data_IF_983287481994
#
_entry.id   IF_983287481994
#
_cell.length_a   1.000
_cell.length_b   1.000
_cell.length_c   1.000
_cell.angle_alpha   90.00
_cell.angle_beta   90.00
_cell.angle_gamma   90.00
#
_symmetry.space_group_name_H-M   'P 1'
#
loop_
_entity.id
_entity.type
_entity.pdbx_description
1 polymer ?
#
# COMPACT_ATOMS: atom_id res chain seq x y z
N UNK A 1 2.91 4.08 2.63
CA UNK A 1 2.06 2.37 2.45
C UNK A 1 2.93 1.56 3.10
N UNK A 2 2.41 1.17 4.29
CA UNK A 2 3.27 0.21 5.18
C UNK A 2 3.10 -1.06 5.11
N UNK A 3 2.33 -1.75 4.47
CA UNK A 3 1.87 -3.10 4.05
C UNK A 3 1.63 -3.20 2.55
N UNK A 4 2.70 -4.36 2.03
CA UNK A 4 2.71 -4.51 1.04
C UNK A 4 3.12 -2.78 -0.28
N UNK A 5 4.07 -2.73 0.32
CA UNK A 5 4.45 -1.12 -0.48
C UNK A 5 4.41 -1.16 -1.78
N UNK A 6 3.91 -0.23 -2.37
CA UNK A 6 3.91 -0.05 -4.11
C UNK A 6 5.86 0.77 -3.98
N UNK A 7 6.57 0.58 -4.86
CA UNK A 7 6.45 -0.82 -5.59
C UNK A 7 6.81 -1.79 -5.46
N UNK A 8 7.62 -1.84 -4.16
CA UNK A 8 8.31 -3.09 -3.49
C UNK A 8 7.66 -4.58 -2.62
N UNK A 9 6.66 -4.19 -2.45
CA UNK A 9 5.58 -5.10 -2.02
C UNK A 9 6.49 -5.52 -0.07
N UNK A 10 6.89 -4.56 0.51
CA UNK A 10 7.44 -4.74 1.91
C UNK A 10 6.36 -4.24 2.28
N UNK A 11 6.58 -5.04 3.84
CA UNK A 11 5.83 -4.35 4.89
C UNK A 11 6.83 -4.04 6.14
N UNK A 12 6.93 -2.85 6.49
CA UNK A 12 7.56 -2.47 7.90
C UNK A 12 7.24 -3.54 9.10
N UNK A 13 8.52 -3.21 9.46
CA UNK A 13 9.26 -3.93 10.60
C UNK A 13 8.17 -3.26 11.69
N UNK A 14 8.25 -3.86 12.94
CA UNK A 14 8.14 -3.24 14.55
C UNK A 14 8.85 -2.47 14.61
N UNK A 15 9.92 -2.95 14.41
CA UNK A 15 11.10 -2.09 14.93
C UNK A 15 10.67 -0.65 13.93
N UNK A 16 10.30 -0.24 12.44
CA UNK A 16 10.58 0.69 11.81
C UNK A 16 9.32 1.85 12.31
N UNK A 17 8.38 0.94 12.80
CA UNK A 17 6.83 1.35 13.14
C UNK A 17 7.44 1.85 14.68
N UNK A 18 7.57 1.60 15.37
CA UNK A 18 7.81 2.24 16.71
C UNK A 18 9.04 3.24 16.66
N UNK A 19 10.51 3.49 15.60
CA UNK A 19 10.95 3.91 15.68
C UNK A 19 10.41 5.42 14.40
N UNK A 20 9.76 4.94 14.00
CA UNK A 20 8.57 6.60 13.35
C UNK A 20 7.73 7.03 14.61
N UNK A 21 6.90 6.50 14.96
CA UNK A 21 6.31 6.92 16.15
C UNK A 21 7.33 7.86 17.27
N UNK A 22 8.44 7.43 17.70
CA UNK A 22 9.23 8.28 18.77
C UNK A 22 10.16 9.11 18.40
N UNK A 23 10.30 9.06 16.60
CA UNK A 23 11.19 9.92 16.33
C UNK A 23 11.13 11.36 16.80
N UNK A 24 12.14 12.06 16.61
CA UNK A 24 12.45 13.48 17.17
C UNK A 24 12.25 14.21 15.11
N UNK A 25 11.64 15.16 15.64
CA UNK A 25 11.33 15.89 14.57
C UNK A 25 11.46 17.44 14.84
N UNK A 26 12.27 18.19 13.96
CA UNK A 26 12.35 20.00 13.29
C UNK A 26 10.87 20.64 13.73
N UNK A 27 10.14 20.17 13.08
CA UNK A 27 9.13 21.01 13.19
C UNK A 27 7.86 20.57 13.76
N UNK A 28 7.13 21.38 14.77
CA UNK A 28 6.23 20.66 15.77
C UNK A 28 4.68 20.09 14.94
N UNK A 29 4.64 20.84 14.22
CA UNK A 29 3.52 20.27 12.86
C UNK A 29 3.94 19.24 12.00
N UNK A 30 4.81 18.37 12.26
CA UNK A 30 5.31 17.29 11.18
C UNK A 30 4.43 16.41 11.44
N UNK A 31 3.89 15.71 10.78
CA UNK A 31 2.49 14.33 9.97
C UNK A 31 3.09 13.48 9.44
N UNK A 32 2.98 12.28 9.93
CA UNK A 32 3.12 11.07 8.91
C UNK A 32 1.94 10.82 8.26
N UNK A 33 1.75 11.05 7.03
CA UNK A 33 0.64 10.11 6.24
C UNK A 33 0.75 8.66 6.50
N UNK A 34 -0.17 7.98 6.52
CA UNK A 34 0.12 6.61 7.04
C UNK A 34 -1.25 5.90 6.10
N UNK A 35 -0.49 5.87 4.99
CA UNK A 35 -1.28 4.94 3.85
C UNK A 35 -1.89 3.79 3.57
N UNK A 36 -2.89 2.74 4.28
CA UNK A 36 -2.94 1.49 4.23
C UNK A 36 -3.71 1.01 3.17
N UNK A 37 -3.29 1.43 1.99
CA UNK A 37 -3.77 1.32 0.38
C UNK A 37 -3.89 -0.36 0.42
N UNK A 38 -3.04 -0.94 0.77
CA UNK A 38 -3.06 -2.84 1.15
C UNK A 38 -3.39 -3.38 2.03
N UNK A 39 -3.53 -2.84 3.41
CA UNK A 39 -3.73 -3.26 4.40
C UNK A 39 -4.43 -4.92 4.22
N UNK A 40 -5.30 -5.16 3.20
CA UNK A 40 -6.06 -6.60 3.51
C UNK A 40 -5.58 -7.32 2.16
N UNK A 41 -4.84 -6.92 1.39
CA UNK A 41 -4.34 -7.48 0.19
C UNK A 41 -3.48 -8.52 0.55
N UNK A 42 -3.72 -9.51 1.30
CA UNK A 42 -3.13 -10.92 1.53
C UNK A 42 -3.05 -11.70 0.31
N UNK A 43 -2.27 -12.37 -0.29
CA UNK A 43 -2.08 -13.46 -0.82
C UNK A 43 -1.65 -14.93 -0.35
N UNK A 44 -0.93 -14.45 0.73
CA UNK A 44 -0.93 -15.67 1.37
C UNK A 44 -1.73 -15.97 2.19
N UNK A 45 -1.77 -17.35 3.37
CA UNK A 45 -2.70 -18.08 4.34
C UNK A 45 -1.66 -17.38 5.73
N UNK A 46 -0.74 -16.91 5.47
CA UNK A 46 0.33 -16.49 6.85
C UNK A 46 0.42 -14.76 6.37
N UNK A 47 -0.75 -13.70 6.22
CA UNK A 47 -0.30 -12.37 5.99
C UNK A 47 0.61 -11.67 6.86
N UNK A 48 1.22 -10.74 6.50
CA UNK A 48 1.84 -10.27 7.13
C UNK A 48 1.52 -9.34 7.93
N UNK A 49 1.69 -8.97 9.12
CA UNK A 49 1.24 -8.10 10.25
C UNK A 49 1.77 -6.54 10.27
N UNK A 50 1.17 -5.41 10.68
CA UNK A 50 2.29 -4.29 10.80
C UNK A 50 1.29 -3.90 11.93
N UNK A 51 2.54 -3.60 13.04
CA UNK A 51 1.73 -2.02 14.23
C UNK A 51 0.72 -1.24 13.58
N UNK A 52 -0.32 -1.39 14.69
CA UNK A 52 -1.22 0.40 14.56
C UNK A 52 -0.04 0.80 14.78
N UNK A 53 -0.14 2.10 13.91
CA UNK A 53 1.04 3.52 14.12
C UNK A 53 0.02 4.65 15.07
N UNK A 54 -1.06 4.63 14.99
CA UNK A 54 -2.07 5.40 16.08
C UNK A 54 -1.82 4.92 17.56
N UNK A 55 -1.91 3.79 17.97
CA UNK A 55 -1.09 3.09 19.39
C UNK A 55 -0.14 3.68 19.33
N UNK A 56 1.09 3.03 18.52
CA UNK A 56 2.47 3.33 18.83
C UNK A 56 3.03 4.90 18.74
N UNK A 57 2.37 5.79 18.37
CA UNK A 57 2.46 6.98 18.49
C UNK A 57 1.72 7.98 19.74
N UNK A 58 0.81 7.42 20.12
CA UNK A 58 0.18 7.33 21.34
C UNK A 58 1.12 6.63 22.79
N UNK A 59 1.76 5.41 22.71
CA UNK A 59 2.46 5.24 23.65
C UNK A 59 3.99 6.13 23.70
N UNK A 60 4.05 6.76 22.41
CA UNK A 60 5.83 7.50 22.22
C UNK A 60 5.04 8.94 22.71
N UNK A 61 4.00 9.11 22.82
CA UNK A 61 3.90 10.36 23.69
C UNK A 61 3.25 11.49 22.69
N UNK A 62 3.28 11.26 21.33
CA UNK A 62 3.22 11.29 19.95
C UNK A 62 1.72 11.46 19.82
N UNK A 63 0.58 11.74 20.01
CA UNK A 63 -0.93 10.83 19.45
C UNK A 63 -0.88 11.51 18.11
N UNK A 64 -0.56 12.98 18.15
CA UNK A 64 -1.24 13.86 16.88
C UNK A 64 -0.04 13.43 15.63
N UNK A 65 0.56 12.65 15.58
CA UNK A 65 1.74 12.22 14.75
C UNK A 65 1.24 11.98 13.65
N UNK A 66 0.41 11.25 13.82
CA UNK A 66 -0.17 10.51 12.38
C UNK A 66 -1.24 10.33 12.00
N UNK A 67 -1.79 10.35 10.53
CA UNK A 67 -3.12 10.47 9.94
C UNK A 67 -3.19 9.15 9.19
N UNK A 68 -4.14 8.27 9.85
CA UNK A 68 -4.20 6.92 8.70
C UNK A 68 -5.28 7.17 7.57
N UNK A 69 -5.20 7.26 6.33
CA UNK A 69 -5.82 6.74 5.17
C UNK A 69 -6.16 5.28 4.81
N UNK A 70 -7.21 5.14 3.81
CA UNK A 70 -7.64 3.95 3.46
C UNK A 70 -8.33 4.11 2.62
N UNK A 71 -8.86 3.11 1.46
CA UNK A 71 -10.04 3.71 0.49
C UNK A 71 -10.47 1.84 0.19
N UNK A 72 -11.38 1.82 -0.18
CA UNK A 72 -12.03 0.86 -0.88
C UNK A 72 -11.74 0.42 -2.45
N UNK A 73 -10.96 1.38 -3.26
CA UNK A 73 -10.70 2.22 -4.61
C UNK A 73 -9.93 0.79 -5.31
N UNK A 74 -8.95 0.12 -4.57
CA UNK A 74 -8.41 -1.40 -4.99
C UNK A 74 -8.92 -2.56 -4.26
N UNK A 75 -10.14 -2.84 -3.48
CA UNK A 75 -11.34 -3.74 -2.71
C UNK A 75 -12.15 -3.93 -3.80
N UNK A 76 -13.28 -2.63 -3.80
CA UNK A 76 -14.65 -3.01 -4.91
C UNK A 76 -14.21 -2.24 -6.41
N UNK A 77 -14.03 -0.56 -6.39
CA UNK A 77 -14.33 -0.38 -7.66
C UNK A 77 -13.25 0.88 -7.75
N UNK A 78 -12.55 1.11 -8.68
CA UNK A 78 -12.13 2.09 -9.08
C UNK A 78 -12.40 3.23 -9.78
N UNK A 79 -12.38 4.02 -9.04
CA UNK A 79 -13.29 5.69 -9.13
C UNK A 79 -14.58 5.80 -8.34
N UNK A 80 -14.97 4.64 -7.94
CA UNK A 80 -16.09 4.59 -6.94
C UNK A 80 -15.52 3.96 -5.77
N UNK A 81 -14.75 3.91 -5.20
CA UNK A 81 -13.93 4.06 -3.51
C UNK A 81 -14.59 4.61 -2.83
N UNK A 82 -14.48 4.03 -1.60
CA UNK A 82 -15.21 5.06 -0.61
C UNK A 82 -13.81 5.03 0.36
N UNK A 83 -13.43 6.31 0.63
CA UNK A 83 -11.96 6.55 1.62
C UNK A 83 -12.67 7.04 3.33
N UNK A 84 -11.33 6.25 4.14
CA UNK A 84 -11.76 6.58 5.57
C UNK A 84 -10.40 7.34 5.94
N UNK A 85 -10.84 8.04 7.09
CA UNK A 85 -9.71 8.79 7.97
C UNK A 85 -9.59 8.34 9.36
N UNK A 86 -8.56 8.18 9.81
CA UNK A 86 -8.62 7.76 11.53
C UNK A 86 -7.29 8.61 11.69
N UNK A 87 -6.95 9.44 12.68
CA UNK A 87 -6.71 10.08 13.49
C UNK A 87 -6.70 10.81 14.89
N UNK A 88 -5.90 11.19 15.62
CA UNK A 88 -5.87 12.24 17.27
C UNK A 88 -7.47 12.71 16.89
N UNK A 89 -7.95 12.68 18.11
CA UNK A 89 -9.33 13.87 18.22
C UNK A 89 -8.91 15.35 17.95
N UNK A 90 -7.80 15.90 17.59
CA UNK A 90 -7.10 17.23 17.38
C UNK A 90 -7.26 17.35 16.16
N UNK A 91 -6.70 16.08 14.96
CA UNK A 91 -6.32 16.30 13.74
C UNK A 91 -7.72 15.98 13.13
N UNK A 92 -8.16 15.19 13.75
CA UNK A 92 -9.95 14.81 12.92
C UNK A 92 -10.87 16.58 13.01
N UNK A 93 -10.68 17.12 14.54
CA UNK A 93 -11.15 19.09 14.78
C UNK A 93 -10.62 19.25 13.33
N UNK A 94 -9.40 19.60 13.46
CA UNK A 94 -8.67 20.39 12.22
C UNK A 94 -9.29 20.31 10.72
N UNK A 95 -9.20 19.05 10.57
CA UNK A 95 -9.43 18.65 9.13
C UNK A 95 -10.83 18.27 8.60
N UNK A 96 -11.86 18.54 9.96
CA UNK A 96 -13.43 18.88 9.86
C UNK A 96 -13.92 20.00 9.42
N UNK A 97 -13.16 21.10 9.86
CA UNK A 97 -13.00 22.27 9.93
C UNK A 97 -12.97 22.50 8.54
N UNK A 98 -11.69 22.32 7.67
CA UNK A 98 -11.08 22.11 6.77
C UNK A 98 -11.99 21.24 5.67
N UNK A 99 -12.91 20.30 5.77
CA UNK A 99 -13.52 19.36 5.14
C UNK A 99 -14.92 20.44 4.83
N UNK A 100 -15.12 21.01 5.89
CA UNK A 100 -17.07 21.54 6.31
C UNK A 100 -17.14 22.77 4.97
N UNK A 101 -15.74 23.08 4.55
CA UNK A 101 -15.66 24.09 3.34
C UNK A 101 -15.71 23.57 2.35
N UNK A 102 -15.25 22.18 1.94
CA UNK A 102 -15.05 21.76 0.50
C UNK A 102 -16.58 20.97 -0.01
N UNK A 103 -17.03 21.02 1.25
CA UNK A 103 -18.18 19.71 0.72
C UNK A 103 -19.12 19.51 1.87
N UNK A 104 -20.40 19.85 1.25
CA UNK A 104 -21.76 19.72 2.54
C UNK A 104 -21.39 18.12 2.90
N UNK A 105 -21.42 17.27 1.90
CA UNK A 105 -21.38 15.89 2.48
C UNK A 105 -21.31 15.05 1.44
N UNK A 106 -21.07 13.74 1.85
CA UNK A 106 -20.22 12.74 0.42
C UNK A 106 -21.46 12.16 0.24
N UNK A 107 -21.37 10.96 -0.88
CA UNK A 107 -21.60 10.37 -1.90
C UNK A 107 -22.70 9.16 -1.31
N UNK A 108 -23.57 9.08 -0.71
CA UNK A 108 -24.16 8.57 0.33
C UNK A 108 -24.64 7.52 -0.80
N UNK A 109 -24.77 7.45 -1.80
CA UNK A 109 -25.77 5.84 -2.66
C UNK A 109 -24.21 4.96 -2.84
N UNK A 110 -22.81 6.09 -3.30
CA UNK A 110 -21.83 5.04 -2.97
C UNK A 110 -21.74 4.21 -1.99
N UNK A 111 -21.80 4.86 -0.79
CA UNK A 111 -21.57 4.53 0.90
C UNK A 111 -22.84 3.22 0.94
N UNK A 112 -23.82 3.43 0.60
CA UNK A 112 -24.79 2.31 0.88
C UNK A 112 -24.60 1.38 -0.26
N UNK A 113 -23.74 1.43 -1.62
CA UNK A 113 -23.61 0.37 -1.89
C UNK A 113 -22.39 -0.29 -1.48
N UNK A 114 -21.65 0.14 -0.46
CA UNK A 114 -20.74 -0.32 0.05
C UNK A 114 -21.03 -1.72 1.28
N UNK A 115 -22.02 -0.95 1.74
CA UNK A 115 -22.81 -1.30 2.98
C UNK A 115 -23.80 -2.81 2.56
N UNK A 116 -24.50 -2.32 1.48
CA UNK A 116 -25.12 -3.70 0.84
C UNK A 116 -24.08 -4.96 0.08
N UNK A 117 -23.20 -4.20 -0.52
CA UNK A 117 -22.24 -5.79 -0.80
C UNK A 117 -21.64 -6.14 0.08
N UNK A 118 -20.51 -5.65 0.95
CA UNK A 118 -20.35 -6.21 1.91
C UNK A 118 -20.54 -6.44 2.83
N UNK A 119 -21.81 -5.87 3.73
CA UNK A 119 -22.39 -6.06 4.88
C UNK A 119 -21.73 -6.01 6.13
N UNK A 120 -20.57 -6.33 6.39
CA UNK A 120 -19.93 -6.08 7.30
C UNK A 120 -17.99 -6.37 7.02
N UNK A 121 -17.07 -6.32 8.09
CA UNK A 121 -15.97 -6.58 7.90
C UNK A 121 -15.50 -8.03 7.11
N UNK A 122 -16.37 -9.16 7.60
CA UNK A 122 -16.14 -10.24 7.29
C UNK A 122 -16.07 -10.71 5.28
N UNK A 123 -17.52 -9.50 5.08
CA UNK A 123 -17.76 -9.38 3.51
C UNK A 123 -16.33 -9.13 2.70
N UNK A 124 -15.72 -8.08 3.38
CA UNK A 124 -14.59 -7.26 3.02
C UNK A 124 -13.37 -8.48 3.06
N UNK A 125 -13.43 -9.39 4.08
CA UNK A 125 -12.23 -10.54 3.84
C UNK A 125 -12.60 -11.29 2.70
N UNK A 126 -13.73 -11.71 2.68
CA UNK A 126 -14.23 -12.48 2.05
C UNK A 126 -13.95 -12.20 0.00
N UNK A 127 -14.21 -11.47 0.19
CA UNK A 127 -14.08 -10.54 -1.44
C UNK A 127 -12.41 -10.31 -1.71
N UNK A 128 -11.72 -10.39 -0.30
CA UNK A 128 -10.21 -10.28 -0.30
C UNK A 128 -9.59 -11.50 -0.98
N UNK A 129 -10.18 -12.40 -0.17
CA UNK A 129 -9.97 -13.56 -0.62
C UNK A 129 -10.07 -14.22 -2.05
N UNK A 130 -11.25 -13.76 -2.56
CA UNK A 130 -11.23 -13.80 -3.99
C UNK A 130 -10.42 -13.14 -4.71
N UNK A 131 -10.04 -11.97 -4.49
CA UNK A 131 -9.22 -12.02 -4.94
C UNK A 131 -7.73 -12.18 -5.23
N UNK A 132 -7.26 -12.53 -3.75
CA UNK A 132 -6.23 -13.55 -4.05
C UNK A 132 -6.41 -14.71 -4.82
N UNK A 133 -7.53 -15.39 -4.38
CA UNK A 133 -7.53 -16.86 -5.58
C UNK A 133 -6.72 -16.30 -7.35
N UNK A 134 -7.53 -15.14 -7.03
CA UNK A 134 -7.47 -14.64 -8.96
C UNK A 134 -5.87 -13.92 -8.72
N UNK A 135 -5.38 -13.50 -7.95
CA UNK A 135 -4.01 -13.03 -8.04
C UNK A 135 -2.60 -13.76 -7.99
N UNK A 136 -2.69 -14.79 -6.98
CA UNK A 136 -1.90 -16.04 -6.55
C UNK A 136 -1.00 -16.60 -7.74
N UNK A 137 -2.23 -17.60 -8.75
CA UNK A 137 -1.60 -17.92 -9.77
C UNK A 137 -0.33 -16.84 -10.74
N UNK A 138 -1.10 -15.77 -10.84
CA UNK A 138 -0.42 -14.75 -11.98
C UNK A 138 1.20 -14.32 -11.22
N UNK A 139 1.01 -14.21 -9.67
CA UNK A 139 2.25 -13.75 -9.05
C UNK A 139 3.23 -14.99 -9.06
N UNK A 140 2.80 -16.43 -8.80
CA UNK A 140 3.67 -17.54 -9.46
C UNK A 140 3.77 -17.77 -10.62
N UNK A 141 3.22 -17.06 -11.24
CA UNK A 141 3.65 -17.94 -13.04
C UNK A 141 5.54 -16.59 -12.95
N UNK A 142 5.12 -15.58 -12.62
CA UNK A 142 6.10 -14.57 -12.56
C UNK A 142 7.22 -15.29 -11.83
N UNK A 143 7.02 -15.33 -10.52
CA UNK A 143 7.96 -15.56 -10.01
C UNK A 143 9.15 -17.12 -10.34
N UNK A 144 8.16 -17.97 -10.71
CA UNK A 144 8.79 -19.17 -11.50
C UNK A 144 9.50 -18.90 -13.02
N UNK A 145 8.77 -17.87 -13.29
CA UNK A 145 9.58 -17.38 -14.66
C UNK A 145 11.32 -17.07 -14.31
N UNK A 146 11.02 -15.51 -13.46
CA UNK A 146 12.00 -15.22 -12.40
C UNK A 146 12.97 -16.31 -12.25
N UNK A 147 12.43 -17.42 -11.60
CA UNK A 147 13.66 -18.14 -11.03
C UNK A 147 14.26 -19.16 -11.64
N UNK A 148 13.34 -20.06 -12.71
CA UNK A 148 14.14 -20.61 -14.16
C UNK A 148 14.53 -19.95 -14.57
N UNK A 149 14.69 -18.48 -15.07
CA UNK A 149 15.49 -17.81 -16.44
C UNK A 149 16.48 -17.05 -15.69
N UNK A 150 16.50 -15.91 -14.83
CA UNK A 150 17.58 -15.45 -13.96
C UNK A 150 18.10 -16.29 -13.02
N UNK A 151 17.46 -17.03 -11.88
CA UNK A 151 17.93 -17.64 -11.01
C UNK A 151 19.05 -18.18 -11.02
N UNK A 152 19.83 -17.54 -10.19
CA UNK A 152 21.69 -17.54 -9.89
C UNK A 152 22.38 -17.36 -11.11
N UNK A 153 22.33 -16.64 -12.03
CA UNK A 153 22.76 -15.95 -12.24
C UNK A 153 23.74 -14.23 -12.27
N UNK A 154 23.24 -13.66 -11.33
CA UNK A 154 23.66 -12.63 -10.52
C UNK A 154 22.97 -11.44 -11.65
N UNK A 155 22.22 -11.44 -12.19
CA UNK A 155 21.61 -10.14 -12.96
C UNK A 155 20.48 -9.74 -12.53
N UNK A 156 20.15 -10.08 -11.75
CA UNK A 156 18.92 -9.80 -11.20
C UNK A 156 18.80 -10.30 -9.84
N UNK A 157 17.64 -9.46 -9.02
CA UNK A 157 17.33 -9.89 -8.04
C UNK A 157 15.81 -9.29 -7.63
N UNK A 158 15.04 -10.34 -6.82
CA UNK A 158 13.47 -10.10 -6.87
C UNK A 158 12.99 -10.60 -5.12
N UNK A 159 12.30 -9.78 -4.37
CA UNK A 159 10.97 -10.37 -3.53
C UNK A 159 9.92 -11.29 -3.99
N UNK A 160 9.79 -12.04 -3.09
CA UNK A 160 8.16 -12.83 -3.18
C UNK A 160 7.44 -12.16 -2.10
N UNK A 161 6.70 -11.40 -2.53
CA UNK A 161 5.44 -10.49 -1.50
C UNK A 161 4.39 -11.32 -1.23
N UNK A 162 3.95 -11.13 0.08
CA UNK A 162 3.14 -12.14 0.76
C UNK A 162 1.76 -11.30 0.21
N UNK A 163 1.66 -9.77 -0.43
CA UNK A 163 0.33 -9.48 -0.60
C UNK A 163 1.00 -7.97 -1.58
N UNK A 164 0.20 -7.42 -1.93
CA UNK A 164 0.07 -6.49 -2.89
C UNK A 164 -0.14 -6.51 -4.05
N UNK A 165 0.27 -5.99 -5.05
CA UNK A 165 0.10 -6.23 -6.44
C UNK A 165 1.28 -5.60 -7.27
N UNK A 166 2.42 -5.79 -6.33
CA UNK A 166 3.58 -5.47 -7.32
C UNK A 166 4.87 -6.75 -7.19
N UNK A 167 5.68 -7.15 -7.57
CA UNK A 167 6.86 -7.48 -7.93
C UNK A 167 7.89 -6.66 -8.09
N UNK A 168 8.98 -6.65 -7.38
CA UNK A 168 9.81 -5.25 -7.79
C UNK A 168 11.06 -6.55 -8.22
N UNK A 169 11.43 -5.82 -9.67
CA UNK A 169 12.42 -6.77 -10.07
C UNK A 169 13.85 -5.81 -9.88
N UNK A 170 14.71 -6.26 -9.20
CA UNK A 170 16.44 -5.21 -9.10
C UNK A 170 16.79 -5.81 -10.16
N UNK A 171 17.46 -5.21 -11.28
CA UNK A 171 18.52 -5.49 -12.26
C UNK A 171 20.07 -4.93 -12.07
N UNK A 172 20.82 -4.91 -12.76
CA UNK A 172 22.36 -4.58 -12.96
C UNK A 172 21.97 -3.38 -13.10
N UNK A 173 23.20 -2.45 -12.18
CA UNK A 173 22.99 -0.87 -12.05
C UNK A 173 23.19 -0.76 -13.90
N UNK A 174 22.56 0.66 -14.27
CA UNK A 174 21.95 1.58 -15.50
C UNK A 174 21.36 0.93 -16.60
N UNK A 175 20.57 -0.48 -16.21
CA UNK A 175 20.29 -1.46 -16.69
C UNK A 175 18.77 -1.40 -17.37
N UNK A 176 18.39 -0.78 -15.93
CA UNK A 176 16.84 -0.68 -15.67
C UNK A 176 15.73 -0.52 -16.87
N UNK A 177 16.33 1.19 -17.76
CA UNK A 177 15.94 1.57 -18.68
C UNK A 177 15.69 0.52 -20.26
N UNK A 178 16.86 -0.56 -20.44
CA UNK A 178 17.35 -1.13 -21.52
C UNK A 178 16.44 -2.11 -21.31
N UNK A 179 16.34 -3.37 -19.84
CA UNK A 179 15.55 -4.04 -19.40
C UNK A 179 14.32 -3.64 -19.90
N UNK A 180 13.63 -2.32 -19.43
CA UNK A 180 12.16 -1.77 -19.69
C UNK A 180 11.53 -1.95 -21.21
N UNK A 181 13.12 -1.59 -22.17
CA UNK A 181 12.90 -1.56 -23.50
C UNK A 181 12.26 -2.84 -24.45
N UNK A 182 13.19 -3.93 -23.67
CA UNK A 182 13.49 -4.86 -23.93
C UNK A 182 12.18 -5.96 -23.54
N UNK A 183 11.29 -5.65 -22.68
CA UNK A 183 10.05 -6.62 -21.99
C UNK A 183 8.80 -5.86 -23.14
N UNK A 184 8.86 -4.32 -23.27
CA UNK A 184 8.47 -3.96 -24.44
C UNK A 184 8.09 -4.82 -25.52
N UNK A 185 9.20 -4.29 -25.81
CA UNK A 185 9.38 -5.46 -27.51
C UNK A 185 9.29 -6.44 -27.35
N UNK A 186 8.99 -7.57 -26.25
CA UNK A 186 8.78 -8.89 -25.92
C UNK A 186 7.40 -8.87 -26.26
N UNK A 187 6.36 -7.76 -25.48
CA UNK A 187 4.90 -7.59 -25.42
C UNK A 187 4.72 -7.22 -23.93
N UNK A 188 5.20 -6.96 -23.11
CA UNK A 188 5.12 -7.52 -21.45
C UNK A 188 5.81 -5.76 -21.24
N UNK A 189 4.71 -4.87 -20.68
CA UNK A 189 4.55 -3.53 -20.20
C UNK A 189 4.71 -3.47 -18.69
N UNK A 190 6.14 -3.11 -18.30
CA UNK A 190 6.47 -3.15 -16.97
C UNK A 190 6.42 -1.00 -16.78
N UNK A 191 6.22 -0.93 -15.05
CA UNK A 191 5.97 0.38 -14.76
C UNK A 191 7.51 0.45 -14.75
N UNK A 192 7.43 1.93 -15.66
CA UNK A 192 8.95 2.34 -16.22
C UNK A 192 9.83 2.81 -14.91
N UNK A 193 11.10 2.24 -15.21
CA UNK A 193 11.83 2.61 -13.75
C UNK A 193 11.89 4.92 -13.28
N UNK A 194 12.22 4.53 -12.29
CA UNK A 194 12.38 6.57 -11.94
C UNK A 194 10.47 7.01 -11.68
N UNK A 195 9.51 6.19 -12.50
CA UNK A 195 7.91 6.62 -12.43
C UNK A 195 7.06 6.91 -10.96
N UNK A 196 8.26 6.28 -9.45
CA UNK A 196 8.00 5.96 -8.10
C UNK A 196 8.96 6.80 -7.48
N UNK A 197 9.54 7.38 -8.16
CA UNK A 197 10.85 8.14 -7.82
C UNK A 197 11.17 9.13 -7.88
N UNK A 198 10.77 10.19 -6.92
CA UNK A 198 11.25 11.90 -7.44
C UNK A 198 12.13 11.86 -8.17
N UNK A 199 12.46 12.68 -9.09
CA UNK A 199 13.60 12.97 -10.28
C UNK A 199 14.27 13.93 -9.02
N UNK A 200 15.25 13.88 -8.24
CA UNK A 200 15.95 14.62 -7.88
C UNK A 200 16.83 15.24 -9.09
N UNK A 201 16.66 17.64 -9.34
CA UNK A 201 17.12 17.38 -10.39
C UNK A 201 18.30 18.25 -10.16
#
# INVERSE_FOLDING_TARGET
>A
VPKYSNPEGKTYSDEVVRRMAAMQTGAEDFRIIWDNAYCVHDLTDTPDEVLNMLDECAKAGNPDRVIMVASTSKISFPGAGVAVMAASDANIAMIKTRMASQTIGYDKLNQLRHVRFFKDADGIRAQMKRHAEILRPKFQAVLDAFEKELGGKGVASWKNPNGGYFISLDVLDGCAKRVGTLCKEAGVTLTTPGATIPTVR
#
